data_IF_678519900547
#
_entry.id   IF_678519900547
#
_cell.length_a   1.000
_cell.length_b   1.000
_cell.length_c   1.000
_cell.angle_alpha   90.00
_cell.angle_beta   90.00
_cell.angle_gamma   90.00
#
_symmetry.space_group_name_H-M   'P 1'
#
loop_
_entity.id
_entity.type
_entity.pdbx_description
1 polymer ?
#
# COMPACT_ATOMS: atom_id res chain seq x y z
N UNK A 1 34.34 -35.34 -7.51
CA UNK A 1 33.58 -35.07 -8.22
C UNK A 1 32.76 -34.26 -7.46
N UNK A 2 33.03 -32.75 -6.74
CA UNK A 2 31.68 -32.19 -5.81
C UNK A 2 30.78 -31.72 -6.54
N UNK A 3 29.35 -32.22 -6.98
CA UNK A 3 28.56 -31.05 -6.79
C UNK A 3 27.73 -29.92 -6.30
N UNK A 4 28.26 -29.03 -7.19
CA UNK A 4 28.23 -27.51 -6.82
C UNK A 4 26.81 -27.26 -6.62
N UNK A 5 26.02 -27.93 -5.83
CA UNK A 5 24.44 -27.84 -5.51
C UNK A 5 24.30 -26.57 -5.31
N UNK A 6 24.10 -25.48 -6.20
CA UNK A 6 23.61 -24.12 -5.72
C UNK A 6 22.74 -24.00 -4.49
N UNK A 7 23.17 -23.09 -3.66
CA UNK A 7 22.16 -23.05 -2.22
C UNK A 7 20.78 -22.40 -2.78
N UNK A 8 19.86 -23.54 -2.70
CA UNK A 8 18.48 -23.19 -2.63
C UNK A 8 17.96 -22.19 -2.08
N UNK A 9 17.59 -21.34 -2.65
CA UNK A 9 16.76 -19.91 -1.75
C UNK A 9 15.15 -20.72 -2.05
N UNK A 10 15.01 -20.32 -0.69
CA UNK A 10 13.70 -20.61 -0.08
C UNK A 10 12.91 -19.40 -0.41
N UNK A 11 11.63 -18.78 -1.40
CA UNK A 11 10.63 -18.13 -1.22
C UNK A 11 9.32 -17.98 -1.02
N UNK A 12 8.98 -17.05 0.15
CA UNK A 12 7.64 -17.20 0.46
C UNK A 12 6.67 -16.08 -0.47
N UNK A 13 5.16 -16.47 -0.85
CA UNK A 13 4.57 -15.58 -1.42
C UNK A 13 3.69 -14.79 -0.67
N UNK A 14 3.41 -13.70 -0.51
CA UNK A 14 1.88 -13.23 0.06
C UNK A 14 1.42 -11.63 -0.72
N UNK A 15 0.77 -12.69 -1.15
CA UNK A 15 -0.02 -11.54 -2.74
C UNK A 15 -1.09 -12.11 -2.47
N UNK A 16 -2.23 -11.03 -2.42
CA UNK A 16 -3.77 -10.38 -1.99
C UNK A 16 -4.71 -10.92 -3.38
N UNK A 17 -4.00 -10.66 -4.60
CA UNK A 17 -4.66 -10.95 -6.11
C UNK A 17 -4.14 -12.58 -6.09
N UNK A 18 -5.10 -13.53 -6.16
CA UNK A 18 -4.75 -15.34 -6.50
C UNK A 18 -4.00 -15.17 -7.58
N UNK A 19 -4.77 -15.08 -8.74
CA UNK A 19 -4.09 -15.13 -10.26
C UNK A 19 -2.65 -14.59 -10.55
N UNK A 20 -2.47 -13.53 -9.38
CA UNK A 20 -1.11 -13.07 -9.77
C UNK A 20 -0.27 -14.18 -9.15
N UNK A 21 -0.73 -14.60 -7.59
CA UNK A 21 0.18 -15.38 -6.90
C UNK A 21 0.34 -16.96 -7.89
N UNK A 22 -0.42 -17.20 -8.65
CA UNK A 22 -0.45 -18.74 -9.11
C UNK A 22 1.01 -18.05 -10.75
N UNK A 23 -0.04 -17.56 -10.82
CA UNK A 23 1.26 -17.37 -11.93
C UNK A 23 3.06 -16.94 -11.76
N UNK A 24 3.02 -16.24 -10.60
CA UNK A 24 4.26 -16.52 -10.14
C UNK A 24 5.01 -17.77 -9.16
N UNK A 25 4.17 -18.37 -8.80
CA UNK A 25 4.15 -19.34 -8.37
C UNK A 25 4.87 -19.98 -9.43
N UNK A 26 4.20 -20.46 -10.60
CA UNK A 26 4.49 -21.07 -12.11
C UNK A 26 5.46 -20.82 -12.51
N UNK A 27 5.86 -19.61 -12.59
CA UNK A 27 6.97 -18.75 -13.03
C UNK A 27 8.05 -19.23 -12.37
N UNK A 28 8.12 -18.97 -10.64
CA UNK A 28 9.36 -19.15 -10.23
C UNK A 28 9.67 -20.55 -9.64
N UNK A 29 8.59 -21.63 -9.82
CA UNK A 29 8.93 -22.68 -9.44
C UNK A 29 9.81 -23.16 -10.96
N UNK A 30 9.99 -22.85 -11.73
CA UNK A 30 10.92 -23.14 -13.19
C UNK A 30 12.13 -22.45 -12.77
N UNK A 31 12.52 -21.87 -12.01
CA UNK A 31 13.90 -21.34 -12.07
C UNK A 31 14.61 -22.15 -11.02
N UNK A 32 16.02 -22.74 -11.69
CA UNK A 32 16.94 -23.45 -11.29
C UNK A 32 17.41 -22.78 -10.03
N UNK A 33 17.63 -23.72 -8.23
CA UNK A 33 18.01 -22.66 -7.61
C UNK A 33 17.14 -22.06 -6.25
N UNK A 34 15.64 -22.22 -7.35
CA UNK A 34 14.44 -21.00 -6.33
C UNK A 34 13.82 -22.02 -6.18
N UNK A 35 12.96 -22.10 -5.35
CA UNK A 35 11.72 -22.93 -4.53
C UNK A 35 10.79 -22.35 -3.43
N UNK A 36 9.65 -22.55 -3.84
CA UNK A 36 8.43 -21.87 -2.79
C UNK A 36 8.38 -22.26 -1.88
N UNK A 37 8.06 -21.96 -0.50
CA UNK A 37 8.05 -22.08 1.19
C UNK A 37 6.85 -22.93 0.95
N UNK A 38 6.44 -24.02 1.58
CA UNK A 38 5.77 -24.95 2.19
C UNK A 38 5.02 -24.02 3.26
N UNK A 39 3.87 -23.98 3.56
CA UNK A 39 2.83 -23.16 4.66
C UNK A 39 3.51 -23.54 5.79
N UNK A 40 4.25 -22.68 6.54
CA UNK A 40 4.65 -22.51 7.98
C UNK A 40 6.43 -23.03 7.56
N UNK A 41 6.89 -23.10 6.54
CA UNK A 41 8.50 -23.45 6.40
C UNK A 41 9.29 -21.61 6.35
N UNK A 42 10.60 -21.74 6.90
CA UNK A 42 11.14 -20.54 6.82
C UNK A 42 11.25 -20.45 5.22
N UNK A 43 11.42 -19.25 5.07
CA UNK A 43 11.88 -18.59 3.69
C UNK A 43 13.36 -17.64 3.84
N UNK A 44 13.75 -17.48 2.79
CA UNK A 44 15.31 -16.95 2.95
C UNK A 44 14.45 -15.47 2.92
N UNK A 45 13.44 -15.44 1.66
CA UNK A 45 13.11 -14.19 1.34
C UNK A 45 11.30 -13.78 1.45
N UNK A 46 10.62 -13.01 1.45
CA UNK A 46 9.35 -12.86 1.19
C UNK A 46 9.07 -11.99 -0.34
N UNK A 47 8.22 -12.32 -1.44
CA UNK A 47 7.37 -11.70 -2.07
C UNK A 47 5.88 -11.10 -1.60
N UNK A 48 6.00 -9.54 -1.54
CA UNK A 48 4.71 -9.22 -1.04
C UNK A 48 3.96 -8.49 -1.83
N UNK A 49 3.00 -8.57 -2.43
CA UNK A 49 2.30 -8.12 -3.13
C UNK A 49 0.53 -7.23 -2.80
N UNK A 50 0.32 -6.44 -2.17
CA UNK A 50 -1.02 -6.11 -2.31
C UNK A 50 -1.40 -5.62 -2.92
N UNK A 51 -3.15 -6.09 -2.91
CA UNK A 51 -4.10 -5.25 -3.93
C UNK A 51 -3.87 -3.41 -3.44
N UNK A 52 -3.30 -2.19 -4.11
CA UNK A 52 -3.68 -0.88 -3.30
C UNK A 52 -5.31 -0.90 -2.97
N UNK A 53 -5.47 -1.41 -3.51
CA UNK A 53 -7.55 -1.18 -3.43
C UNK A 53 -7.86 -2.34 -2.48
N UNK A 54 -7.11 -3.40 -1.66
CA UNK A 54 -7.51 -3.64 -0.50
C UNK A 54 -7.06 -2.79 0.44
N UNK A 55 -7.61 -1.91 1.13
CA UNK A 55 -7.62 -1.24 1.69
C UNK A 55 -7.90 -2.02 3.49
N UNK A 56 -6.54 -1.79 4.05
CA UNK A 56 -6.77 -2.01 5.59
C UNK A 56 -8.84 -1.78 5.71
N UNK A 57 -9.09 -3.19 5.98
CA UNK A 57 -10.70 -2.80 6.53
C UNK A 57 -11.11 -1.84 7.39
N UNK A 58 -9.91 -1.44 8.43
CA UNK A 58 -9.79 -0.52 9.46
C UNK A 58 -9.63 1.32 8.97
N UNK A 59 -9.90 1.28 7.36
CA UNK A 59 -9.42 2.65 7.20
C UNK A 59 -10.29 3.32 6.09
N UNK A 60 -11.97 3.36 5.99
CA UNK A 60 -12.39 3.69 5.09
C UNK A 60 -12.89 4.96 4.74
N UNK A 61 -11.86 5.54 3.98
CA UNK A 61 -12.08 6.91 3.64
C UNK A 61 -13.39 7.32 2.46
N UNK A 62 -13.62 8.05 2.88
CA UNK A 62 -14.97 8.80 2.09
C UNK A 62 -14.15 9.20 0.54
N UNK A 63 -15.27 9.09 -0.24
CA UNK A 63 -15.18 10.15 -1.87
C UNK A 63 -14.24 11.19 -1.06
N UNK A 64 -14.90 12.07 -0.73
CA UNK A 64 -14.51 13.43 0.01
C UNK A 64 -13.31 13.68 0.39
N UNK A 65 -12.79 12.55 1.42
CA UNK A 65 -11.57 12.60 2.00
C UNK A 65 -10.38 12.04 1.34
N UNK A 66 -10.96 11.55 0.28
CA UNK A 66 -9.74 11.36 -0.78
C UNK A 66 -9.75 11.74 -2.05
N UNK A 67 -10.64 13.19 -1.86
CA UNK A 67 -10.54 14.68 -2.59
C UNK A 67 -9.71 15.21 -2.12
N UNK A 68 -10.17 15.49 -0.71
CA UNK A 68 -9.15 16.39 0.34
C UNK A 68 -7.78 15.58 -0.08
N UNK A 69 -7.16 14.85 0.34
CA UNK A 69 -6.15 13.87 0.89
C UNK A 69 -5.00 14.04 -0.73
N UNK A 70 -5.68 13.92 -1.68
CA UNK A 70 -5.15 14.23 -3.15
C UNK A 70 -5.09 16.00 -3.31
N UNK A 71 -5.36 16.69 -2.77
CA UNK A 71 -5.30 17.89 -2.98
C UNK A 71 -3.76 18.17 -1.91
N UNK A 72 -4.15 17.32 -0.74
CA UNK A 72 -3.05 17.20 0.50
C UNK A 72 -1.88 17.34 -0.10
N UNK A 73 -1.77 16.13 -1.24
CA UNK A 73 -0.47 15.75 -1.42
C UNK A 73 0.13 16.34 -2.66
N UNK A 74 -0.73 17.28 -3.40
CA UNK A 74 0.06 18.40 -4.46
C UNK A 74 -0.07 19.49 -3.61
N UNK A 75 0.05 19.54 -2.15
CA UNK A 75 1.22 20.55 -1.43
C UNK A 75 0.02 21.61 -1.35
N UNK A 76 -1.73 21.44 -1.98
CA UNK A 76 -2.67 22.48 -1.64
C UNK A 76 -2.99 22.74 -0.04
N UNK A 77 -3.16 24.46 0.38
CA UNK A 77 -3.58 24.79 1.38
C UNK A 77 -5.16 24.60 1.60
N UNK A 78 -5.40 24.61 2.82
CA UNK A 78 -6.89 24.47 2.97
C UNK A 78 -7.85 25.74 2.70
N UNK A 79 -7.09 26.92 1.89
CA UNK A 79 -7.94 27.98 0.81
C UNK A 79 -8.02 27.35 -0.22
N UNK A 80 -7.23 26.49 -0.87
CA UNK A 80 -6.85 26.44 -2.17
C UNK A 80 -7.54 25.01 -2.26
N UNK A 81 -7.91 24.46 -1.81
CA UNK A 81 -8.92 23.42 -1.68
C UNK A 81 -10.32 23.20 -1.26
N UNK A 82 -10.46 24.29 -0.86
CA UNK A 82 -11.83 25.25 -0.46
C UNK A 82 -12.28 25.55 -1.32
N UNK A 83 -11.49 26.40 -2.09
CA UNK A 83 -11.84 26.87 -3.68
C UNK A 83 -12.44 26.07 -4.41
N UNK A 84 -11.31 24.52 -4.64
CA UNK A 84 -11.19 23.75 -5.89
C UNK A 84 -12.36 22.92 -5.55
N UNK A 85 -12.70 22.11 -4.27
CA UNK A 85 -13.60 21.70 -3.94
C UNK A 85 -15.34 22.23 -4.12
N UNK A 86 -15.35 23.12 -3.99
CA UNK A 86 -16.67 24.29 -4.09
C UNK A 86 -16.89 24.25 -2.68
N UNK A 87 -16.26 24.06 -1.54
CA UNK A 87 -16.89 23.87 0.30
C UNK A 87 -16.32 25.44 0.87
N UNK A 88 -16.41 25.50 1.66
CA UNK A 88 -16.09 26.07 2.96
C UNK A 88 -14.89 25.76 3.50
N UNK A 89 -13.85 26.67 4.10
CA UNK A 89 -12.55 26.19 4.33
C UNK A 89 -12.96 26.01 5.91
N UNK A 90 -13.62 25.99 6.78
CA UNK A 90 -13.67 25.25 7.45
C UNK A 90 -14.33 24.07 7.40
N UNK A 91 -15.10 23.61 6.37
CA UNK A 91 -15.19 22.56 6.21
C UNK A 91 -14.64 21.92 5.35
N UNK A 92 -13.37 22.33 4.90
CA UNK A 92 -11.92 21.36 4.64
C UNK A 92 -11.37 21.01 6.04
N UNK A 93 -11.22 22.10 6.87
CA UNK A 93 -10.48 21.66 8.16
C UNK A 93 -11.08 20.39 9.35
N UNK A 94 -12.64 20.29 9.19
CA UNK A 94 -13.15 19.34 9.41
C UNK A 94 -12.37 17.74 8.51
N UNK A 95 -12.54 17.94 7.47
CA UNK A 95 -12.13 16.97 6.48
C UNK A 95 -10.55 16.29 6.69
N UNK A 96 -9.80 17.46 6.97
CA UNK A 96 -8.62 17.29 7.30
C UNK A 96 -8.44 16.56 8.93
N UNK A 97 -9.33 17.24 9.09
CA UNK A 97 -9.17 16.34 11.10
C UNK A 97 -9.65 14.64 10.94
N UNK A 98 -10.71 14.77 10.28
CA UNK A 98 -10.90 13.17 10.38
C UNK A 98 -9.73 12.43 9.48
N UNK A 99 -9.33 13.03 8.41
CA UNK A 99 -8.09 12.34 7.43
C UNK A 99 -7.05 11.66 8.27
N UNK A 100 -6.92 13.08 9.46
CA UNK A 100 -5.57 12.96 10.32
C UNK A 100 -6.00 12.11 11.52
N UNK A 101 -7.34 11.82 12.37
CA UNK A 101 -7.62 11.00 12.83
C UNK A 101 -7.61 9.35 12.47
N UNK A 102 -8.29 9.32 11.12
CA UNK A 102 -8.46 7.57 10.24
C UNK A 102 -6.90 7.50 9.90
N UNK A 103 -6.43 7.98 9.44
CA UNK A 103 -4.89 7.50 8.73
C UNK A 103 -3.83 7.73 10.49
N UNK A 104 -4.02 7.97 11.38
CA UNK A 104 -3.13 7.95 12.60
C UNK A 104 -2.15 9.11 12.12
N UNK A 105 -2.31 9.93 11.75
CA UNK A 105 -1.41 10.89 11.46
C UNK A 105 -1.36 12.31 12.45
N UNK A 106 -0.08 12.57 12.45
CA UNK A 106 -0.21 13.85 13.55
C UNK A 106 0.11 14.91 13.28
N UNK A 107 -0.29 15.06 11.78
CA UNK A 107 -0.05 16.08 10.75
C UNK A 107 -0.18 16.08 9.08
N UNK A 108 -0.40 17.07 8.67
CA UNK A 108 -0.83 17.11 7.12
C UNK A 108 0.19 15.97 6.37
N UNK A 109 1.62 16.65 6.52
CA UNK A 109 2.70 15.94 5.80
C UNK A 109 2.44 14.36 6.13
N UNK A 110 2.49 14.26 7.37
CA UNK A 110 2.54 12.48 8.15
C UNK A 110 1.05 12.01 7.45
N UNK A 111 0.32 12.67 7.47
CA UNK A 111 -1.12 12.22 6.73
C UNK A 111 -1.04 11.73 5.26
N UNK A 112 -0.36 12.21 4.42
CA UNK A 112 0.13 12.14 3.18
C UNK A 112 0.97 10.34 2.69
N UNK A 113 2.13 10.69 3.88
CA UNK A 113 3.16 10.09 3.92
C UNK A 113 1.98 8.66 4.21
N UNK A 114 1.88 8.59 4.87
CA UNK A 114 0.97 7.26 5.95
C UNK A 114 -0.12 7.09 4.27
N UNK A 115 -0.70 7.60 3.86
CA UNK A 115 -1.23 7.20 3.00
C UNK A 115 -1.13 6.59 1.38
N UNK A 116 0.32 7.26 1.33
CA UNK A 116 1.19 7.29 0.28
C UNK A 116 1.95 5.54 0.36
N UNK A 117 1.89 5.38 1.81
CA UNK A 117 3.01 3.97 2.11
C UNK A 117 1.55 2.89 2.20
N UNK A 118 0.51 3.27 2.47
CA UNK A 118 -0.97 2.32 2.28
C UNK A 118 -1.23 2.02 0.89
N UNK A 119 -0.83 2.84 -0.17
CA UNK A 119 -1.41 3.05 -1.41
C UNK A 119 -2.59 3.45 -1.64
N UNK A 120 -3.13 4.17 -0.80
CA UNK A 120 -4.23 4.97 -0.53
C UNK A 120 -4.01 6.25 -1.92
N UNK A 121 -3.06 6.96 -1.91
CA UNK A 121 -2.22 7.65 -2.84
C UNK A 121 -1.04 7.67 -3.71
N UNK A 122 -1.12 8.21 -4.58
CA UNK A 122 0.25 7.96 -5.75
C UNK A 122 1.04 9.49 -5.72
N UNK A 123 2.14 9.71 -5.21
CA UNK A 123 3.43 10.78 -5.23
C UNK A 123 4.20 10.68 -6.06
#
# INVERSE_FOLDING_TARGET
MSEDKLPEIVLSLEIDDPALADRLAALLGNVAGLRLAAPGEQAAATIVARDPRSMPEDIALTQRELDVLALMAEGASNKMIARQLGISVHTVKFHVGSLLDKLDATGRTDAVAHAARRGVIEL
#
